data_IF_140532600684
#
_entry.id   IF_140532600684
#
_cell.length_a   1.000
_cell.length_b   1.000
_cell.length_c   1.000
_cell.angle_alpha   90.00
_cell.angle_beta   90.00
_cell.angle_gamma   90.00
#
_symmetry.space_group_name_H-M   'P 1'
#
loop_
_entity.id
_entity.type
_entity.pdbx_description
1 polymer ?
#
# COMPACT_ATOMS: atom_id res chain seq x y z
N UNK A 1 -24.54 -14.54 -17.77
CA UNK A 1 -25.10 -13.45 -18.27
C UNK A 1 -25.60 -12.10 -17.06
N UNK A 2 -24.97 -11.91 -15.91
CA UNK A 2 -24.90 -11.02 -15.02
C UNK A 2 -25.22 -9.49 -15.67
N UNK A 3 -25.92 -8.94 -14.82
CA UNK A 3 -26.15 -7.40 -15.38
C UNK A 3 -25.22 -6.35 -14.43
N UNK A 4 -24.19 -5.76 -15.39
CA UNK A 4 -23.16 -4.64 -14.28
C UNK A 4 -24.21 -3.95 -13.98
N UNK A 5 -24.22 -3.46 -12.78
CA UNK A 5 -24.79 -2.65 -11.87
C UNK A 5 -24.89 -1.17 -12.99
N UNK A 6 -25.46 -0.37 -13.27
CA UNK A 6 -25.72 1.15 -13.69
C UNK A 6 -24.93 2.24 -12.44
N UNK A 7 -24.17 1.81 -11.73
CA UNK A 7 -23.83 2.79 -10.25
C UNK A 7 -22.59 3.02 -10.81
N UNK A 8 -22.12 2.68 -11.65
CA UNK A 8 -20.89 2.57 -12.11
C UNK A 8 -20.54 4.23 -13.30
N UNK A 9 -21.88 4.27 -13.95
CA UNK A 9 -22.28 5.34 -15.03
C UNK A 9 -22.29 6.83 -14.02
N UNK A 10 -22.55 6.73 -13.24
CA UNK A 10 -23.26 8.45 -11.92
C UNK A 10 -21.96 8.61 -11.89
N UNK A 11 -20.41 8.31 -11.43
CA UNK A 11 -19.33 8.89 -10.99
C UNK A 11 -18.94 9.54 -12.07
N UNK A 12 -18.91 9.36 -12.99
CA UNK A 12 -17.92 10.08 -14.34
C UNK A 12 -18.77 11.18 -14.87
N UNK A 13 -19.83 11.17 -14.76
CA UNK A 13 -21.37 12.47 -15.10
C UNK A 13 -20.73 13.85 -14.17
N UNK A 14 -20.29 13.54 -12.99
CA UNK A 14 -21.04 14.45 -11.86
C UNK A 14 -19.67 15.36 -12.60
N UNK A 15 -18.61 15.44 -12.55
CA UNK A 15 -17.51 16.42 -13.22
C UNK A 15 -17.43 17.00 -14.49
N UNK A 16 -18.72 16.39 -15.16
CA UNK A 16 -18.11 17.69 -16.13
C UNK A 16 -20.07 18.48 -16.19
N UNK A 17 -19.40 19.51 -15.99
CA UNK A 17 -21.02 20.78 -15.34
C UNK A 17 -21.94 20.67 -17.08
N UNK A 18 -22.90 21.18 -16.40
CA UNK A 18 -24.13 21.00 -17.06
C UNK A 18 -24.03 21.49 -18.65
N UNK A 19 -24.26 20.81 -19.30
CA UNK A 19 -25.00 20.86 -20.73
C UNK A 19 -23.23 21.31 -21.82
N UNK A 20 -22.73 20.23 -22.14
CA UNK A 20 -22.21 19.68 -23.10
C UNK A 20 -21.83 18.49 -23.72
N UNK A 21 -22.46 17.92 -24.90
CA UNK A 21 -21.87 16.23 -25.55
C UNK A 21 -22.21 15.27 -24.65
N UNK A 22 -23.66 14.57 -24.63
CA UNK A 22 -24.10 13.37 -24.91
C UNK A 22 -23.39 12.66 -26.14
N UNK A 23 -22.80 13.56 -26.90
CA UNK A 23 -22.20 12.56 -28.48
C UNK A 23 -20.82 12.23 -28.10
N UNK A 24 -20.35 13.23 -27.38
CA UNK A 24 -18.94 12.97 -27.08
C UNK A 24 -18.47 11.87 -25.98
N UNK A 25 -19.36 11.94 -24.85
CA UNK A 25 -19.56 10.37 -23.82
C UNK A 25 -19.80 9.39 -24.44
N UNK A 26 -20.94 9.45 -25.42
CA UNK A 26 -21.27 8.39 -26.15
C UNK A 26 -20.09 7.48 -27.45
N UNK A 27 -19.57 8.87 -27.91
CA UNK A 27 -18.02 8.07 -28.30
C UNK A 27 -16.92 7.65 -27.50
N UNK A 28 -16.79 8.47 -26.54
CA UNK A 28 -15.53 7.85 -25.48
C UNK A 28 -15.95 6.45 -25.00
N UNK A 29 -17.60 6.19 -25.14
CA UNK A 29 -17.48 5.28 -24.29
C UNK A 29 -17.36 4.19 -25.57
N UNK A 30 -18.29 3.93 -26.55
CA UNK A 30 -17.88 3.37 -28.05
C UNK A 30 -16.32 3.20 -28.23
N UNK A 31 -15.34 4.17 -28.24
CA UNK A 31 -13.85 4.12 -28.28
C UNK A 31 -13.30 2.87 -27.14
N UNK A 32 -14.10 2.78 -26.07
CA UNK A 32 -13.55 2.36 -24.83
C UNK A 32 -14.19 0.79 -24.93
N UNK A 33 -15.17 0.57 -25.49
CA UNK A 33 -15.87 -0.53 -25.88
C UNK A 33 -15.57 -1.52 -26.83
N UNK A 34 -14.96 -0.97 -28.08
CA UNK A 34 -14.59 -1.62 -29.26
C UNK A 34 -13.22 -1.54 -29.65
N UNK A 35 -12.81 -0.55 -29.61
CA UNK A 35 -10.83 -0.86 -29.13
C UNK A 35 -10.53 -0.97 -28.27
N UNK A 36 -10.29 -0.37 -26.75
CA UNK A 36 -9.73 -0.29 -25.58
C UNK A 36 -9.92 -1.64 -24.96
N UNK A 37 -11.17 -2.03 -24.86
CA UNK A 37 -11.38 -2.99 -24.41
C UNK A 37 -10.60 -4.48 -24.49
N UNK A 38 -10.74 -5.02 -26.39
CA UNK A 38 -10.00 -6.01 -26.81
C UNK A 38 -8.27 -5.83 -26.73
N UNK A 39 -7.79 -4.26 -26.48
CA UNK A 39 -6.62 -4.60 -26.86
C UNK A 39 -6.17 -4.29 -25.44
N UNK A 40 -6.86 -4.28 -24.32
CA UNK A 40 -6.36 -4.60 -22.62
C UNK A 40 -6.38 -6.01 -22.44
N UNK A 41 -7.37 -6.96 -23.24
CA UNK A 41 -7.41 -8.53 -22.91
C UNK A 41 -6.25 -9.04 -23.26
N UNK A 42 -6.03 -8.35 -25.11
CA UNK A 42 -4.69 -9.26 -25.34
C UNK A 42 -3.43 -8.46 -25.80
N UNK A 43 -3.54 -7.45 -24.60
CA UNK A 43 -1.81 -7.19 -24.96
C UNK A 43 -1.22 -6.28 -24.18
N UNK A 44 -2.41 -5.79 -22.81
CA UNK A 44 -2.53 -5.54 -21.17
C UNK A 44 -1.53 -3.80 -21.04
N UNK A 45 -1.62 -3.58 -22.12
CA UNK A 45 -0.59 -2.07 -22.34
C UNK A 45 -1.63 -0.98 -23.03
N UNK A 46 -2.02 0.54 -22.73
CA UNK A 46 -2.59 1.62 -23.24
C UNK A 46 -2.01 2.81 -22.62
N UNK A 47 -1.03 3.06 -23.15
CA UNK A 47 -0.35 4.51 -22.85
C UNK A 47 -0.24 5.64 -24.15
N UNK A 48 -1.38 6.65 -23.68
CA UNK A 48 -1.25 7.72 -24.50
C UNK A 48 -0.35 8.73 -23.76
N UNK A 49 -0.03 10.01 -24.41
CA UNK A 49 1.02 11.11 -23.85
C UNK A 49 0.37 12.08 -23.26
N UNK A 50 -0.78 12.32 -23.05
CA UNK A 50 -1.58 13.14 -22.07
C UNK A 50 -1.93 13.42 -21.03
N UNK A 51 -1.26 12.33 -19.77
CA UNK A 51 -1.28 12.96 -18.65
C UNK A 51 -2.44 12.09 -18.37
N UNK A 52 -3.44 11.57 -18.40
CA UNK A 52 -4.37 10.56 -18.73
C UNK A 52 -4.03 9.33 -17.13
N UNK A 53 -4.57 9.15 -16.18
CA UNK A 53 -4.63 7.91 -15.16
C UNK A 53 -5.03 6.57 -15.78
N UNK A 54 -3.97 5.79 -16.01
CA UNK A 54 -4.20 4.68 -16.50
C UNK A 54 -4.91 3.64 -15.64
N UNK A 55 -5.50 2.85 -16.13
CA UNK A 55 -5.49 1.26 -15.24
C UNK A 55 -5.14 0.33 -16.19
N UNK A 56 -3.38 0.04 -15.86
CA UNK A 56 -2.66 -0.90 -16.21
C UNK A 56 -2.84 -2.74 -15.84
N UNK A 57 -3.37 -2.60 -15.32
CA UNK A 57 -3.63 -3.96 -14.81
C UNK A 57 -5.19 -4.41 -14.25
N UNK A 58 -5.13 -6.33 -14.65
CA UNK A 58 -6.66 -6.94 -13.86
C UNK A 58 -6.62 -6.88 -12.74
N UNK A 59 -8.08 -6.53 -12.53
CA UNK A 59 -8.35 -6.76 -11.00
C UNK A 59 -8.01 -7.82 -9.98
N UNK A 60 -6.97 -7.86 -9.28
CA UNK A 60 -7.08 -8.95 -8.13
C UNK A 60 -8.47 -8.81 -7.21
N UNK A 61 -8.59 -9.78 -6.65
CA UNK A 61 -9.64 -9.74 -5.70
C UNK A 61 -8.57 -10.00 -4.23
N UNK A 62 -8.49 -8.82 -3.83
CA UNK A 62 -8.26 -8.79 -2.26
C UNK A 62 -8.74 -9.01 -1.28
N UNK A 63 -8.56 -9.47 -0.43
CA UNK A 63 -9.76 -9.82 1.01
C UNK A 63 -9.15 -8.66 2.21
N UNK A 64 -10.40 -7.85 2.16
CA UNK A 64 -10.18 -6.02 3.09
C UNK A 64 -8.70 -5.89 2.63
N UNK A 65 -8.15 -5.38 1.21
CA UNK A 65 -6.92 -4.47 1.02
C UNK A 65 -7.05 -2.69 1.76
N UNK A 66 -6.10 -2.69 2.63
CA UNK A 66 -5.84 -1.39 3.50
C UNK A 66 -5.09 -0.63 2.60
N UNK A 67 -3.78 -1.42 2.24
CA UNK A 67 -2.53 -0.20 2.12
C UNK A 67 -2.03 -1.12 1.61
N UNK A 68 -1.28 -0.47 -0.03
CA UNK A 68 -0.42 -1.02 -0.83
C UNK A 68 0.82 -0.48 -1.02
N UNK A 69 2.20 -1.32 -1.64
CA UNK A 69 3.20 -0.49 -1.31
C UNK A 69 3.92 -1.18 -2.60
N UNK A 70 5.07 -0.45 -3.12
CA UNK A 70 5.59 -0.96 -4.19
C UNK A 70 7.20 -0.76 -3.89
N UNK A 71 7.26 -1.82 -4.81
CA UNK A 71 8.91 -2.17 -4.70
C UNK A 71 9.80 -1.23 -5.64
N UNK A 72 11.18 -0.80 -5.19
CA UNK A 72 11.86 -0.23 -5.66
C UNK A 72 11.73 -0.14 -7.09
N UNK A 73 11.99 -1.37 -8.02
CA UNK A 73 12.35 -2.12 -9.55
C UNK A 73 10.15 -2.00 -9.82
N UNK A 74 9.45 -1.66 -9.30
CA UNK A 74 8.24 -1.70 -10.11
C UNK A 74 7.76 -3.10 -10.15
N UNK A 75 8.54 -3.82 -10.14
CA UNK A 75 8.05 -5.11 -10.42
C UNK A 75 7.14 -6.07 -9.08
N UNK A 76 7.07 -5.86 -8.17
CA UNK A 76 6.06 -6.09 -7.14
C UNK A 76 5.51 -4.83 -6.48
N UNK A 77 3.83 -5.93 -5.64
CA UNK A 77 3.29 -4.82 -5.03
C UNK A 77 2.81 -5.35 -4.10
N UNK A 78 3.34 -4.77 -2.67
CA UNK A 78 3.00 -5.54 -1.34
C UNK A 78 1.16 -4.90 -1.00
N UNK A 79 0.88 -5.91 -0.69
CA UNK A 79 -0.56 -5.12 -0.62
C UNK A 79 -1.14 -5.92 1.47
N UNK A 80 -2.11 -4.62 2.56
CA UNK A 80 -1.81 -4.80 3.19
C UNK A 80 -3.30 -5.84 3.44
N UNK A 81 -3.75 -6.96 3.76
CA UNK A 81 -4.87 -7.41 3.82
C UNK A 81 -5.47 -7.74 5.40
N UNK A 82 -5.67 -6.59 6.26
CA UNK A 82 -5.43 -5.93 7.74
C UNK A 82 -6.33 -7.13 8.27
N UNK A 83 -7.88 -8.04 8.03
CA UNK A 83 -8.45 -8.61 8.66
C UNK A 83 -8.13 -9.94 8.38
N UNK A 84 -7.02 -9.86 7.49
CA UNK A 84 -6.47 -11.43 7.38
C UNK A 84 -5.32 -11.55 8.34
N UNK A 85 -4.69 -10.67 8.63
CA UNK A 85 -3.82 -10.36 9.36
C UNK A 85 -2.35 -11.02 8.47
N UNK A 86 -2.26 -10.48 7.37
CA UNK A 86 -1.35 -11.13 6.43
C UNK A 86 -1.02 -9.95 5.36
N UNK A 87 0.11 -10.13 5.00
CA UNK A 87 0.40 -9.30 3.53
C UNK A 87 0.63 -10.01 2.19
N UNK A 88 -0.15 -9.78 1.27
CA UNK A 88 -0.23 -10.26 -0.24
C UNK A 88 0.89 -9.73 -1.06
N UNK A 89 2.03 -10.27 -1.30
CA UNK A 89 3.02 -9.76 -2.95
C UNK A 89 2.57 -10.10 -4.23
N UNK A 90 2.06 -9.32 -4.72
CA UNK A 90 1.59 -10.10 -6.19
C UNK A 90 2.85 -9.07 -7.21
N UNK A 91 3.19 -9.53 -8.54
CA UNK A 91 3.88 -9.66 -9.19
C UNK A 91 3.23 -8.50 -10.21
N UNK A 92 3.57 -7.16 -10.79
CA UNK A 92 3.32 -6.26 -11.63
C UNK A 92 3.22 -6.32 -12.61
N UNK A 93 4.22 -7.44 -13.02
CA UNK A 93 4.44 -8.01 -14.71
C UNK A 93 3.30 -8.73 -15.47
N UNK A 94 2.67 -9.61 -14.18
CA UNK A 94 1.79 -10.49 -14.16
C UNK A 94 0.13 -10.36 -13.99
N UNK A 95 0.33 -9.90 -12.52
CA UNK A 95 -0.87 -9.67 -11.71
C UNK A 95 -0.82 -11.08 -10.64
N UNK A 96 -0.20 -12.01 -10.76
CA UNK A 96 -0.23 -13.13 -10.16
C UNK A 96 0.59 -12.67 -8.54
N UNK A 97 -0.29 -13.18 -7.52
CA UNK A 97 0.14 -13.81 -6.49
C UNK A 97 1.64 -14.32 -6.26
N UNK A 98 2.80 -13.58 -5.93
CA UNK A 98 4.01 -14.28 -5.82
C UNK A 98 4.11 -15.15 -4.58
N UNK A 99 3.90 -14.29 -3.20
CA UNK A 99 3.72 -14.90 -1.67
C UNK A 99 2.60 -13.99 -1.06
N UNK A 100 2.14 -14.82 0.44
CA UNK A 100 1.50 -14.43 1.49
C UNK A 100 2.66 -14.79 2.65
N UNK A 101 2.69 -13.40 3.09
CA UNK A 101 3.51 -13.25 4.12
C UNK A 101 2.77 -13.16 5.64
N UNK A 102 3.20 -13.73 6.70
CA UNK A 102 3.23 -13.52 8.24
C UNK A 102 1.31 -14.38 8.18
N UNK A 103 1.03 -14.49 9.69
CA UNK A 103 -0.19 -15.04 9.89
C UNK A 103 -0.62 -14.44 11.38
N UNK A 104 -2.05 -14.57 11.74
CA UNK A 104 -1.56 -13.93 13.06
C UNK A 104 -1.30 -14.27 14.41
N UNK A 105 -0.95 -13.49 14.97
CA UNK A 105 -0.12 -13.41 16.21
C UNK A 105 0.05 -12.34 16.62
N UNK A 106 -0.21 -12.48 18.22
CA UNK A 106 -0.12 -11.30 18.98
C UNK A 106 1.14 -11.08 19.29
N UNK A 107 2.63 -10.12 19.03
CA UNK A 107 3.57 -10.14 19.34
C UNK A 107 4.37 -8.83 19.55
N UNK A 108 5.38 -8.87 19.99
CA UNK A 108 6.32 -8.22 20.74
C UNK A 108 7.31 -7.84 20.41
N UNK A 109 8.37 -6.35 19.88
CA UNK A 109 9.66 -6.53 19.16
C UNK A 109 9.78 -7.24 18.18
N UNK A 110 10.67 -8.25 17.89
CA UNK A 110 11.15 -8.45 16.51
C UNK A 110 10.67 -10.17 16.53
N UNK A 111 9.25 -10.75 17.08
CA UNK A 111 8.52 -11.82 17.25
C UNK A 111 7.99 -12.04 16.32
N UNK A 112 7.39 -13.20 15.66
CA UNK A 112 6.61 -13.55 14.49
C UNK A 112 5.49 -13.32 14.62
N UNK A 113 3.94 -13.08 13.79
CA UNK A 113 3.17 -12.73 13.56
C UNK A 113 2.67 -11.46 13.50
N UNK A 114 1.39 -11.37 12.95
CA UNK A 114 1.02 -10.01 12.79
C UNK A 114 -0.44 -10.11 13.18
N UNK A 115 -0.92 -8.46 13.48
CA UNK A 115 -2.47 -8.26 14.23
C UNK A 115 -2.86 -6.99 13.21
N UNK A 116 -2.91 -7.05 12.42
CA UNK A 116 -4.20 -6.16 11.38
C UNK A 116 -3.02 -4.99 10.78
N UNK A 117 -2.00 -5.72 10.55
CA UNK A 117 -0.98 -4.95 9.30
C UNK A 117 -1.76 -3.53 8.97
N UNK A 118 -1.04 -2.15 8.68
CA UNK A 118 -1.56 -1.22 7.83
C UNK A 118 -0.57 -0.99 6.95
N UNK A 119 0.46 0.38 7.48
CA UNK A 119 1.48 0.73 6.48
C UNK A 119 2.42 -0.09 6.04
N UNK A 120 2.82 -0.19 4.40
CA UNK A 120 3.83 -0.70 4.54
C UNK A 120 4.85 -0.27 3.45
N UNK A 121 6.31 -0.01 3.55
CA UNK A 121 7.32 0.57 2.69
C UNK A 121 8.26 -0.48 2.71
N UNK A 122 8.76 -0.39 1.21
CA UNK A 122 10.03 -1.13 1.02
C UNK A 122 11.39 -0.28 1.45
N UNK A 123 12.41 -1.61 1.55
CA UNK A 123 13.44 -0.42 1.75
C UNK A 123 14.18 -0.06 0.49
N UNK A 124 14.96 0.42 0.14
CA UNK A 124 15.54 1.06 -1.48
C UNK A 124 16.10 -0.26 -2.25
N UNK A 125 16.62 -1.31 -1.34
CA UNK A 125 17.19 -2.42 -1.98
C UNK A 125 15.84 -3.30 -2.51
N UNK A 126 14.67 -3.44 -1.78
CA UNK A 126 14.04 -4.48 -2.25
C UNK A 126 13.32 -5.05 -1.07
N UNK A 127 14.30 -5.64 -0.56
CA UNK A 127 14.42 -6.94 0.20
C UNK A 127 13.78 -7.04 1.76
N UNK A 128 13.96 -5.68 2.42
CA UNK A 128 13.06 -5.62 3.49
C UNK A 128 11.71 -4.57 3.23
N UNK A 129 10.81 -5.32 4.03
CA UNK A 129 9.44 -4.56 4.10
C UNK A 129 9.50 -4.22 5.52
N UNK A 130 9.30 -2.73 5.50
CA UNK A 130 8.76 -2.28 6.77
C UNK A 130 7.04 -2.14 7.01
N UNK A 131 6.75 -2.29 8.49
CA UNK A 131 5.08 -2.84 8.69
C UNK A 131 4.63 -2.31 9.35
N UNK A 132 3.71 -1.28 9.52
CA UNK A 132 2.89 -0.60 11.26
C UNK A 132 1.71 -1.97 11.08
N UNK A 133 2.48 -2.91 12.40
CA UNK A 133 1.94 -3.83 12.53
C UNK A 133 0.63 -3.56 13.84
N UNK A 134 -0.23 -2.83 13.49
CA UNK A 134 -1.25 -1.64 14.12
C UNK A 134 -1.53 -2.17 15.43
N UNK A 135 -2.43 -3.26 15.51
CA UNK A 135 -2.76 -3.77 16.61
C UNK A 135 -2.24 -4.33 17.59
N UNK A 136 -0.73 -4.94 17.28
CA UNK A 136 0.31 -5.07 18.12
C UNK A 136 1.29 -4.12 18.54
N UNK A 137 0.66 -2.77 18.55
CA UNK A 137 1.25 -1.51 18.27
C UNK A 137 3.02 -1.55 18.50
N UNK A 138 3.28 -2.01 17.33
CA UNK A 138 4.17 -1.97 16.89
C UNK A 138 4.66 -1.63 15.62
N UNK A 139 6.14 -1.32 15.13
CA UNK A 139 6.50 -1.31 13.66
C UNK A 139 7.87 -2.15 13.42
N UNK A 140 7.59 -3.20 12.54
CA UNK A 140 8.95 -4.22 12.26
C UNK A 140 9.43 -4.58 11.46
N UNK A 141 10.30 -4.47 11.14
CA UNK A 141 11.31 -5.35 9.61
C UNK A 141 11.54 -5.98 9.21
N UNK A 142 10.59 -6.92 8.07
CA UNK A 142 10.87 -8.01 7.88
C UNK A 142 11.67 -8.15 6.52
N UNK A 143 11.95 -9.75 5.80
CA UNK A 143 12.43 -9.79 4.60
C UNK A 143 11.09 -10.25 3.73
N UNK A 144 11.61 -9.15 2.88
CA UNK A 144 10.35 -9.38 1.82
C UNK A 144 9.90 -10.83 1.12
N UNK A 145 10.99 -11.66 0.83
CA UNK A 145 11.07 -12.90 0.02
C UNK A 145 10.90 -14.01 1.22
N UNK A 146 11.13 -14.29 2.29
CA UNK A 146 10.48 -15.00 3.51
C UNK A 146 9.34 -14.83 4.28
N UNK A 147 8.95 -13.62 4.53
CA UNK A 147 8.29 -13.12 5.89
C UNK A 147 8.95 -12.90 6.92
N UNK A 148 10.49 -13.48 7.25
CA UNK A 148 10.80 -13.60 8.30
C UNK A 148 11.46 -12.21 9.08
N UNK A 149 10.65 -11.69 10.58
CA UNK A 149 10.86 -10.84 11.20
C UNK A 149 12.59 -10.27 11.77
N UNK A 150 12.74 -9.14 11.39
CA UNK A 150 14.32 -9.63 11.13
C UNK A 150 14.56 -8.25 12.66
N UNK A 151 13.51 -6.71 12.46
CA UNK A 151 14.01 -6.22 14.01
C UNK A 151 12.46 -5.49 14.20
N UNK A 152 12.02 -5.27 15.16
CA UNK A 152 10.79 -4.61 15.56
C UNK A 152 10.87 -3.71 16.73
N UNK A 153 10.31 -2.76 16.66
CA UNK A 153 9.82 -1.98 17.81
C UNK A 153 8.84 -1.93 18.38
N UNK A 154 8.58 -1.36 19.58
CA UNK A 154 6.95 -0.90 20.21
C UNK A 154 6.07 -2.22 20.77
N UNK A 155 5.72 -0.79 21.58
CA UNK A 155 4.96 -2.13 22.76
C UNK A 155 3.43 -1.00 22.78
N UNK A 156 2.17 -1.45 23.57
CA UNK A 156 1.41 -0.06 23.44
C UNK A 156 1.46 0.96 24.74
N UNK A 157 1.55 2.68 24.11
CA UNK A 157 1.86 3.36 25.19
C UNK A 157 1.90 4.74 24.29
N UNK A 158 2.92 5.80 24.82
CA UNK A 158 2.91 6.81 24.59
C UNK A 158 4.12 6.75 25.08
N UNK A 159 5.29 7.83 24.33
CA UNK A 159 6.77 7.80 24.97
C UNK A 159 7.19 6.92 23.76
N UNK A 160 9.24 7.59 23.95
CA UNK A 160 9.85 6.77 23.12
C UNK A 160 9.68 5.07 23.41
N UNK A 161 9.83 4.51 22.52
CA UNK A 161 9.70 3.08 21.65
C UNK A 161 8.33 2.71 21.87
N UNK A 162 7.47 3.67 22.00
CA UNK A 162 6.06 3.04 22.45
C UNK A 162 5.20 3.69 21.08
N UNK A 163 4.25 2.85 20.56
CA UNK A 163 3.05 3.66 19.66
C UNK A 163 1.94 2.94 19.90
N UNK A 164 0.88 3.43 19.59
CA UNK A 164 -0.35 3.50 19.57
C UNK A 164 -1.32 3.64 18.77
N UNK A 165 -1.82 1.64 18.08
CA UNK A 165 -2.17 1.81 17.10
C UNK A 165 -1.40 2.27 15.41
N UNK A 166 -0.37 2.15 15.30
CA UNK A 166 0.17 2.92 14.10
C UNK A 166 -0.03 2.60 12.65
N UNK A 167 -0.07 3.55 11.75
CA UNK A 167 -1.34 3.30 10.60
C UNK A 167 -0.29 3.06 9.34
N UNK A 168 0.61 4.34 9.06
CA UNK A 168 1.51 4.51 8.06
C UNK A 168 2.52 4.40 8.42
N UNK A 169 3.75 4.00 7.19
CA UNK A 169 4.97 3.95 7.57
C UNK A 169 5.50 4.58 6.23
N UNK A 170 6.25 5.61 5.58
CA UNK A 170 7.49 5.61 5.15
C UNK A 170 8.69 5.67 5.07
N UNK A 171 9.88 5.73 4.09
CA UNK A 171 11.25 5.70 4.38
C UNK A 171 11.43 6.86 3.59
N UNK A 172 12.80 7.81 4.46
CA UNK A 172 13.11 8.79 3.24
C UNK A 172 14.73 8.47 3.64
N UNK A 173 15.36 9.20 2.75
CA UNK A 173 17.17 9.49 2.71
C UNK A 173 16.94 10.93 2.96
N UNK A 174 17.24 11.12 3.90
CA UNK A 174 17.16 13.00 4.47
C UNK A 174 18.45 13.89 4.25
N UNK A 175 18.94 14.66 3.90
CA UNK A 175 20.09 15.54 3.54
C UNK A 175 20.50 15.69 4.97
N UNK A 176 19.88 15.97 5.89
CA UNK A 176 20.21 16.12 7.36
C UNK A 176 20.70 15.21 8.34
N UNK A 177 19.65 13.71 7.97
CA UNK A 177 20.07 13.09 8.93
C UNK A 177 20.39 11.63 8.31
N UNK A 178 20.20 11.47 7.25
CA UNK A 178 20.57 10.20 6.62
C UNK A 178 18.92 9.64 6.40
N UNK A 179 18.86 8.18 6.09
CA UNK A 179 18.04 7.35 5.91
C UNK A 179 16.90 7.39 7.00
N UNK A 180 15.99 7.62 7.12
CA UNK A 180 15.30 7.33 8.34
C UNK A 180 13.70 6.57 7.78
N UNK A 181 12.94 5.93 8.74
CA UNK A 181 11.70 5.17 9.24
C UNK A 181 10.73 6.29 9.47
N UNK A 182 9.41 6.90 8.76
CA UNK A 182 8.71 7.64 9.35
C UNK A 182 7.32 6.99 9.69
N UNK A 183 6.58 6.75 11.17
CA UNK A 183 5.61 6.55 11.45
C UNK A 183 4.54 7.22 11.93
N UNK A 184 3.17 7.16 10.98
CA UNK A 184 2.23 7.79 11.96
C UNK A 184 1.62 6.77 13.18
N UNK A 185 2.08 7.57 14.00
CA UNK A 185 1.67 6.80 15.29
C UNK A 185 0.15 7.48 16.12
N UNK A 186 -0.84 6.79 14.99
CA UNK A 186 -2.31 7.46 15.29
C UNK A 186 -2.46 7.92 16.13
N UNK A 187 -2.52 6.68 17.22
CA UNK A 187 -3.12 6.96 18.29
C UNK A 187 -2.89 7.63 19.36
N UNK A 188 -1.40 8.14 18.89
CA UNK A 188 -0.92 9.13 19.97
C UNK A 188 -0.85 10.69 19.04
N UNK A 189 -1.32 10.95 18.35
CA UNK A 189 -1.29 11.62 17.42
C UNK A 189 -0.08 12.66 17.16
N UNK A 190 1.00 11.71 17.18
CA UNK A 190 2.47 12.56 16.41
C UNK A 190 2.98 11.55 15.28
N UNK A 191 4.18 11.95 14.88
CA UNK A 191 4.73 11.28 13.53
C UNK A 191 6.47 10.88 14.40
N UNK A 192 6.63 9.30 14.43
CA UNK A 192 7.66 9.59 14.64
C UNK A 192 8.94 9.10 13.56
N UNK A 193 10.36 9.12 14.08
CA UNK A 193 11.15 8.72 12.94
C UNK A 193 12.37 7.71 13.50
N UNK A 194 12.42 6.98 12.99
CA UNK A 194 13.45 5.92 13.61
C UNK A 194 14.77 5.48 12.39
N UNK A 195 15.57 4.83 13.18
CA UNK A 195 16.60 4.74 12.04
C UNK A 195 16.48 3.42 11.17
N UNK A 196 16.56 3.03 10.17
CA UNK A 196 15.59 2.09 9.42
C UNK A 196 16.48 0.44 9.44
N UNK A 197 18.00 0.51 10.09
CA UNK A 197 18.65 -0.83 10.63
C UNK A 197 18.08 -1.28 11.41
N UNK A 198 18.14 -0.46 12.64
CA UNK A 198 17.66 -1.39 13.82
C UNK A 198 16.29 -0.74 14.86
N UNK A 199 15.70 0.00 13.39
CA UNK A 199 14.28 0.47 14.29
C UNK A 199 14.53 1.21 15.70
N UNK A 200 15.58 1.60 16.16
CA UNK A 200 15.61 2.70 16.83
C UNK A 200 15.03 3.94 17.29
N UNK A 201 14.63 4.56 17.92
CA UNK A 201 13.84 5.72 18.66
C UNK A 201 15.08 7.02 17.76
N UNK A 202 14.25 7.80 17.13
CA UNK A 202 15.43 9.15 16.91
C UNK A 202 14.93 10.23 17.40
N UNK A 203 13.41 10.49 17.20
CA UNK A 203 13.03 12.03 17.47
C UNK A 203 11.25 11.68 16.92
N UNK A 204 10.36 12.56 17.82
CA UNK A 204 9.03 13.01 17.64
C UNK A 204 8.73 14.06 16.64
N UNK A 205 8.26 13.96 15.36
CA UNK A 205 8.15 15.08 14.32
C UNK A 205 7.13 15.94 14.62
N UNK A 206 7.47 17.18 15.06
CA UNK A 206 5.92 18.42 14.89
C UNK A 206 5.46 18.08 16.60
N UNK A 207 6.73 18.06 17.39
CA UNK A 207 5.74 17.92 19.26
C UNK A 207 6.82 19.69 18.98
N UNK A 208 5.86 20.42 20.23
CA UNK A 208 5.38 22.07 19.84
C UNK A 208 5.84 21.86 21.52
#
# INVERSE_FOLDING_TARGET
MQTISTRLISVVLAHLGAAHDVAVAAALSLTWRSVALPRLASEGVLRPADGAIQILARSFKAKDPTFVACSPAASLVAIAESSQHRIVICSLVNGEVVRTLGKFGWASGAADGLNYPKGLAFDPSGEHLFVADRSNHRVIKMNAATGAVVAGVGSRGYGDGCFKYPQGVALADTAAHGPLVFVCDYGNDRIVALEPTALEWRFDVGEV
#
